data_IF_323918208429
#
_entry.id   IF_323918208429
#
_cell.length_a   1.000
_cell.length_b   1.000
_cell.length_c   1.000
_cell.angle_alpha   90.00
_cell.angle_beta   90.00
_cell.angle_gamma   90.00
#
_symmetry.space_group_name_H-M   'P 1'
#
loop_
_entity.id
_entity.type
_entity.pdbx_description
1 polymer ?
#
# COMPACT_ATOMS: atom_id res chain seq x y z
N UNK A 1 -2.52 26.49 -23.38
CA UNK A 1 -1.30 27.36 -22.27
C UNK A 1 -0.81 28.90 -22.87
N UNK A 2 -0.66 29.47 -21.18
CA UNK A 2 -0.52 30.90 -21.49
C UNK A 2 0.81 30.75 -20.56
N UNK A 3 1.86 32.77 -20.95
CA UNK A 3 2.79 32.49 -19.71
C UNK A 3 1.97 33.06 -18.62
N UNK A 4 2.47 33.75 -17.10
CA UNK A 4 2.18 34.53 -16.37
C UNK A 4 1.86 36.06 -16.72
N UNK A 5 2.13 36.79 -17.96
CA UNK A 5 1.71 37.90 -18.71
C UNK A 5 0.30 37.53 -19.75
N UNK A 6 -0.49 36.35 -19.87
CA UNK A 6 -1.59 35.89 -20.44
C UNK A 6 -0.98 35.76 -22.08
N UNK A 7 0.17 35.88 -22.27
CA UNK A 7 0.76 35.21 -23.61
C UNK A 7 0.46 34.00 -23.85
N UNK A 8 -0.34 33.71 -25.31
CA UNK A 8 -0.45 32.25 -25.93
C UNK A 8 0.51 31.82 -26.01
N UNK A 9 1.61 31.06 -25.35
CA UNK A 9 2.46 29.68 -25.86
C UNK A 9 2.27 28.44 -26.69
N UNK A 10 0.62 28.05 -26.67
CA UNK A 10 0.74 26.93 -26.97
C UNK A 10 -0.92 26.48 -26.68
N UNK A 11 -0.90 25.40 -27.72
CA UNK A 11 -2.33 24.08 -27.13
C UNK A 11 -1.74 23.29 -26.50
N UNK A 12 -2.98 22.13 -25.73
CA UNK A 12 -2.21 20.92 -25.39
C UNK A 12 -3.58 20.54 -26.07
N UNK A 13 -2.98 19.19 -26.86
CA UNK A 13 -4.28 18.57 -27.26
C UNK A 13 -4.88 17.35 -26.43
N UNK A 14 -5.74 16.69 -26.65
CA UNK A 14 -6.98 15.70 -26.24
C UNK A 14 -6.21 14.24 -26.16
N UNK A 15 -5.49 13.91 -27.26
CA UNK A 15 -4.56 12.54 -27.15
C UNK A 15 -3.45 12.85 -26.25
N UNK A 16 -2.85 14.44 -26.27
CA UNK A 16 -1.65 14.51 -24.88
C UNK A 16 -2.08 13.97 -23.76
N UNK A 17 -3.56 14.61 -23.57
CA UNK A 17 -3.74 14.15 -22.44
C UNK A 17 -4.36 12.83 -21.52
N UNK A 18 -4.55 12.39 -22.39
CA UNK A 18 -5.05 10.83 -22.89
C UNK A 18 -3.69 10.33 -22.33
N UNK A 19 -2.58 10.47 -23.08
CA UNK A 19 -1.53 9.61 -23.13
C UNK A 19 -0.64 9.79 -21.71
N UNK A 20 -0.67 11.24 -20.83
CA UNK A 20 -0.18 11.63 -19.86
C UNK A 20 -1.38 10.92 -18.65
N UNK A 21 -2.63 11.16 -19.00
CA UNK A 21 -3.31 10.14 -18.02
C UNK A 21 -3.15 8.74 -18.17
N UNK A 22 -2.61 7.74 -18.77
CA UNK A 22 -2.21 6.68 -18.59
C UNK A 22 -1.09 6.56 -18.36
N UNK A 23 0.04 6.95 -18.46
CA UNK A 23 1.47 6.83 -18.03
C UNK A 23 1.18 7.26 -16.48
N UNK A 24 0.59 8.20 -15.72
CA UNK A 24 0.27 8.38 -14.38
C UNK A 24 -0.34 7.24 -13.58
N UNK A 25 -1.40 6.94 -14.48
CA UNK A 25 -2.09 5.49 -13.80
C UNK A 25 -1.36 4.61 -13.98
N UNK A 26 -0.39 3.76 -14.89
CA UNK A 26 0.91 2.84 -15.04
C UNK A 26 1.91 3.37 -13.73
N UNK A 27 1.96 3.99 -13.28
CA UNK A 27 3.04 4.81 -12.34
C UNK A 27 2.42 4.44 -11.08
N UNK A 28 1.43 5.07 -10.86
CA UNK A 28 0.81 5.13 -9.37
C UNK A 28 0.10 3.36 -9.41
N UNK A 29 0.03 2.45 -10.43
CA UNK A 29 -0.10 1.39 -9.82
C UNK A 29 1.19 0.25 -9.32
N UNK A 30 2.69 0.74 -9.92
CA UNK A 30 3.69 0.31 -9.65
C UNK A 30 3.73 1.29 -8.52
N UNK A 31 4.08 2.17 -8.12
CA UNK A 31 3.95 3.15 -6.67
C UNK A 31 3.58 1.81 -5.73
N UNK A 32 2.08 1.78 -5.90
CA UNK A 32 1.37 0.86 -5.21
C UNK A 32 1.81 -0.52 -4.55
N UNK A 33 2.56 -1.17 -5.35
CA UNK A 33 3.26 -2.45 -5.54
C UNK A 33 4.69 -2.14 -4.34
N UNK A 34 5.03 -0.93 -3.96
CA UNK A 34 6.30 -0.72 -3.28
C UNK A 34 7.68 -0.65 -4.17
N UNK A 35 7.12 -0.43 -5.76
CA UNK A 35 8.37 -0.15 -6.40
C UNK A 35 8.71 1.22 -7.12
N UNK A 36 9.82 2.03 -7.12
CA UNK A 36 9.62 2.80 -7.73
C UNK A 36 9.77 2.72 -9.37
N UNK A 37 8.56 3.34 -10.09
CA UNK A 37 8.17 3.52 -11.17
C UNK A 37 9.29 3.64 -12.21
N UNK A 38 9.09 3.04 -12.98
CA UNK A 38 9.96 2.37 -14.33
C UNK A 38 9.39 3.00 -15.71
N UNK A 39 10.33 4.28 -15.96
CA UNK A 39 10.56 5.30 -17.19
C UNK A 39 10.04 4.61 -18.49
N UNK A 40 10.28 3.24 -18.03
CA UNK A 40 10.56 2.63 -19.97
C UNK A 40 9.89 1.02 -19.55
N UNK A 41 9.47 0.33 -20.55
CA UNK A 41 8.64 -1.10 -20.71
C UNK A 41 10.00 -1.88 -20.24
N UNK A 42 8.77 -2.83 -18.94
CA UNK A 42 9.81 -3.79 -18.37
C UNK A 42 11.13 -4.70 -18.99
N UNK A 43 10.54 -5.09 -20.02
CA UNK A 43 11.95 -5.98 -20.81
C UNK A 43 12.72 -5.03 -21.53
N UNK A 44 12.76 -4.12 -21.32
CA UNK A 44 14.13 -3.00 -21.97
C UNK A 44 14.58 -2.43 -20.80
N UNK A 45 13.84 -2.39 -19.59
CA UNK A 45 14.86 -1.67 -18.20
C UNK A 45 15.92 -2.91 -18.15
N UNK A 46 17.48 -1.97 -17.68
CA UNK A 46 18.67 -2.98 -17.78
C UNK A 46 18.21 -3.46 -16.33
N UNK A 47 19.35 -4.85 -16.58
CA UNK A 47 18.97 -5.73 -14.97
C UNK A 47 19.25 -5.00 -13.75
N UNK A 48 20.63 -4.03 -13.83
CA UNK A 48 20.72 -3.30 -12.74
C UNK A 48 20.01 -1.99 -12.21
N UNK A 49 19.31 -1.21 -13.02
CA UNK A 49 18.05 -0.43 -13.09
C UNK A 49 17.35 -1.15 -12.52
N UNK A 50 16.33 -2.48 -12.77
CA UNK A 50 15.27 -2.93 -12.37
C UNK A 50 15.65 -2.97 -10.67
N UNK A 51 17.36 -3.76 -10.39
CA UNK A 51 17.26 -3.92 -9.12
C UNK A 51 17.51 -2.47 -7.71
N UNK A 52 18.19 -1.72 -8.70
CA UNK A 52 18.49 0.06 -8.19
C UNK A 52 16.45 0.41 -7.46
N UNK A 53 15.76 0.17 -8.67
CA UNK A 53 14.15 0.81 -8.15
C UNK A 53 13.68 -0.18 -7.39
N UNK A 54 14.07 -0.96 -6.82
CA UNK A 54 13.43 -2.12 -6.05
C UNK A 54 14.13 -2.38 -4.92
N UNK A 55 15.52 -2.11 -4.88
CA UNK A 55 16.56 -3.02 -3.46
C UNK A 55 16.14 -1.48 -2.46
N UNK A 56 16.30 -0.11 -2.73
CA UNK A 56 16.01 0.68 -1.78
C UNK A 56 15.13 0.53 -1.21
N UNK A 57 13.36 -0.04 -1.76
CA UNK A 57 12.02 0.20 -0.48
C UNK A 57 12.27 -1.49 -0.21
N UNK A 58 13.00 -2.91 -0.82
CA UNK A 58 12.96 -3.90 0.36
C UNK A 58 14.25 -3.73 1.19
N UNK A 59 14.98 -2.90 1.26
CA UNK A 59 15.89 -2.38 2.56
C UNK A 59 15.48 -1.72 3.40
N UNK A 60 14.14 -0.67 3.25
CA UNK A 60 13.62 -0.15 4.17
C UNK A 60 12.56 -1.28 4.97
N UNK A 61 11.83 -2.10 3.68
CA UNK A 61 10.48 -3.01 4.14
C UNK A 61 11.75 -3.85 5.01
N UNK A 62 12.53 -4.63 4.82
CA UNK A 62 13.33 -5.33 5.70
C UNK A 62 13.68 -5.22 6.86
N UNK A 63 14.30 -4.23 6.88
CA UNK A 63 14.57 -3.29 8.42
C UNK A 63 13.35 -3.23 9.16
N UNK A 64 12.03 -2.51 8.57
CA UNK A 64 11.10 -2.96 9.33
C UNK A 64 10.50 -4.14 9.98
N UNK A 65 10.69 -5.23 8.95
CA UNK A 65 10.27 -6.35 9.59
C UNK A 65 11.03 -7.04 10.38
N UNK A 66 12.79 -6.52 10.92
CA UNK A 66 13.36 -6.25 11.26
C UNK A 66 13.22 -6.42 13.23
N UNK A 67 11.77 -5.22 13.31
CA UNK A 67 11.36 -5.00 14.38
C UNK A 67 10.69 -5.74 15.08
N UNK A 68 9.72 -6.79 14.13
CA UNK A 68 8.95 -7.73 14.46
C UNK A 68 9.72 -8.57 15.13
N UNK A 69 11.20 -9.46 14.45
CA UNK A 69 11.66 -10.20 14.83
C UNK A 69 12.29 -9.57 16.36
N UNK A 70 13.14 -8.41 16.43
CA UNK A 70 13.38 -7.93 17.89
C UNK A 70 12.09 -8.52 18.69
N UNK A 71 10.82 -7.95 18.41
CA UNK A 71 9.75 -7.72 19.42
C UNK A 71 9.07 -9.70 19.74
N UNK A 72 9.62 -10.17 19.21
CA UNK A 72 9.41 -11.90 18.97
C UNK A 72 10.27 -12.22 19.92
N UNK A 73 11.63 -11.66 19.94
CA UNK A 73 12.88 -12.40 20.62
C UNK A 73 12.73 -11.74 22.29
N UNK A 74 12.17 -10.48 22.28
CA UNK A 74 11.77 -10.35 23.64
C UNK A 74 10.78 -11.03 24.51
N UNK A 75 9.81 -11.61 24.07
CA UNK A 75 8.38 -12.13 24.47
C UNK A 75 8.57 -13.95 24.10
N UNK A 76 9.55 -14.06 23.72
CA UNK A 76 10.02 -15.50 23.68
C UNK A 76 9.69 -16.56 24.79
N UNK A 77 10.18 -16.22 26.24
CA UNK A 77 9.54 -16.70 27.65
C UNK A 77 8.28 -16.67 27.78
N UNK A 78 7.66 -16.00 26.83
CA UNK A 78 5.84 -15.88 26.93
C UNK A 78 5.47 -16.77 25.86
N UNK A 79 5.70 -16.69 24.74
CA UNK A 79 5.71 -17.79 23.71
C UNK A 79 6.01 -19.22 24.07
N UNK A 80 6.77 -19.64 25.09
CA UNK A 80 7.35 -20.94 25.28
C UNK A 80 6.19 -21.15 26.27
N UNK A 81 5.39 -20.51 27.09
CA UNK A 81 4.32 -21.03 27.70
C UNK A 81 3.35 -21.54 26.94
N UNK A 82 2.88 -20.83 25.75
CA UNK A 82 2.07 -21.33 24.90
C UNK A 82 2.58 -21.19 23.55
N UNK A 83 3.04 -21.97 22.87
CA UNK A 83 3.83 -22.37 21.66
C UNK A 83 2.69 -22.40 20.86
N UNK A 84 1.18 -23.15 20.87
CA UNK A 84 0.17 -22.77 19.87
C UNK A 84 0.21 -21.60 19.76
N UNK A 85 0.17 -20.19 20.28
CA UNK A 85 -0.09 -18.82 19.59
C UNK A 85 0.92 -18.76 18.47
N UNK A 86 2.16 -19.49 18.49
CA UNK A 86 2.95 -18.95 17.40
C UNK A 86 2.56 -18.88 15.95
N UNK A 87 1.84 -19.88 16.13
CA UNK A 87 1.17 -20.66 14.69
C UNK A 87 -0.18 -19.24 14.46
N UNK A 88 -0.36 -18.69 15.48
CA UNK A 88 -1.22 -17.38 14.89
C UNK A 88 -0.74 -16.11 14.56
N UNK A 89 0.49 -15.63 15.00
CA UNK A 89 1.40 -14.57 14.63
C UNK A 89 0.85 -14.71 13.24
N UNK A 90 1.43 -15.62 12.18
CA UNK A 90 1.86 -15.16 10.48
C UNK A 90 0.03 -14.90 10.30
N UNK A 91 -0.65 -15.80 10.75
CA UNK A 91 -2.10 -15.44 10.28
C UNK A 91 -2.88 -13.98 10.77
N UNK A 92 -2.67 -13.57 12.24
CA UNK A 92 -2.81 -12.02 12.05
C UNK A 92 -2.22 -10.94 11.78
N UNK A 93 -0.59 -11.07 11.51
CA UNK A 93 0.00 -10.63 10.94
C UNK A 93 -0.75 -10.09 9.20
N UNK A 94 -0.62 -11.17 8.46
CA UNK A 94 -0.97 -11.51 7.12
C UNK A 94 -2.57 -10.66 7.29
N UNK A 95 -3.49 -11.53 7.99
CA UNK A 95 -5.18 -10.29 7.78
C UNK A 95 -5.28 -8.85 8.10
N UNK A 96 -4.17 -8.30 9.15
CA UNK A 96 -3.67 -7.26 9.55
C UNK A 96 -3.69 -6.35 8.33
N UNK A 97 -2.32 -6.75 7.46
CA UNK A 97 -1.47 -6.35 6.58
C UNK A 97 -2.51 -6.49 4.66
N UNK A 98 -3.42 -7.62 4.93
CA UNK A 98 -4.35 -7.40 3.78
C UNK A 98 -5.41 -6.70 4.02
N UNK A 99 -5.71 -6.18 5.22
CA UNK A 99 -7.07 -5.55 4.88
C UNK A 99 -6.49 -3.55 5.40
N UNK A 100 -5.14 -3.71 5.56
CA UNK A 100 -4.02 -2.18 5.27
C UNK A 100 -4.41 -1.63 3.94
N UNK A 101 -3.52 -3.24 3.51
CA UNK A 101 -3.43 -2.56 1.96
C UNK A 101 -4.77 -2.50 0.96
N UNK A 102 -5.81 -2.96 1.59
CA UNK A 102 -6.96 -3.01 0.87
C UNK A 102 -7.70 -1.70 1.33
N UNK A 103 -7.55 -1.04 2.40
CA UNK A 103 -8.20 0.31 3.00
C UNK A 103 -6.73 1.66 2.18
N UNK A 104 -5.66 1.10 2.19
CA UNK A 104 -5.02 2.00 1.75
C UNK A 104 -5.12 2.48 -0.34
N UNK A 105 -5.14 1.15 -1.03
CA UNK A 105 -5.25 1.07 -2.03
C UNK A 105 -6.59 2.20 -2.22
N UNK A 106 -7.79 1.78 -1.39
CA UNK A 106 -9.13 2.10 -2.03
C UNK A 106 -9.28 4.10 -1.55
N UNK A 107 -8.64 4.39 -0.73
CA UNK A 107 -8.60 5.78 -0.12
C UNK A 107 -7.45 6.37 -1.25
N UNK A 108 -6.24 5.84 -1.11
CA UNK A 108 -5.63 6.60 -2.25
C UNK A 108 -5.65 6.41 -3.79
N UNK A 109 -6.87 5.71 -4.35
CA UNK A 109 -7.70 5.70 -5.46
C UNK A 109 -8.55 6.72 -4.95
N UNK A 110 -9.23 6.93 -4.16
CA UNK A 110 -10.77 8.17 -4.10
C UNK A 110 -9.48 9.18 -3.88
N UNK A 111 -8.73 9.32 -2.97
CA UNK A 111 -8.06 10.62 -3.65
C UNK A 111 -7.17 11.00 -5.06
N UNK A 112 -7.00 9.90 -5.59
CA UNK A 112 -6.54 10.07 -6.73
C UNK A 112 -7.50 10.91 -8.02
N UNK A 113 -8.36 10.37 -7.64
CA UNK A 113 -10.09 10.64 -8.57
C UNK A 113 -10.94 11.84 -8.03
N UNK A 114 -10.45 12.40 -6.81
CA UNK A 114 -10.79 13.50 -6.24
C UNK A 114 -12.10 13.29 -4.97
N UNK A 115 -12.66 11.74 -5.07
CA UNK A 115 -13.83 11.38 -4.85
C UNK A 115 -13.69 12.18 -2.86
N UNK A 116 -12.17 12.11 -2.41
CA UNK A 116 -11.63 12.17 -1.06
C UNK A 116 -10.60 13.50 -0.91
N UNK A 117 -10.43 14.19 -0.26
CA UNK A 117 -9.75 15.34 -0.31
C UNK A 117 -8.73 14.89 1.33
N UNK A 118 -8.12 15.48 1.70
CA UNK A 118 -7.14 15.75 3.12
C UNK A 118 -7.44 16.17 4.15
N UNK A 119 -8.75 17.41 3.86
CA UNK A 119 -9.67 17.67 4.35
C UNK A 119 -10.65 16.47 5.69
N UNK A 120 -11.16 14.93 4.32
CA UNK A 120 -11.93 14.65 5.11
C UNK A 120 -11.54 13.22 5.85
N UNK A 121 -10.39 13.43 6.22
CA UNK A 121 -9.51 12.17 6.92
C UNK A 121 -10.16 12.32 8.38
N UNK A 122 -10.92 12.51 8.98
CA UNK A 122 -11.54 12.32 10.08
C UNK A 122 -12.93 11.73 9.80
N UNK A 123 -13.43 12.07 8.47
CA UNK A 123 -14.70 11.29 8.25
C UNK A 123 -14.22 9.73 7.48
N UNK A 124 -13.09 9.24 7.30
CA UNK A 124 -12.50 8.29 6.26
C UNK A 124 -12.45 7.29 7.75
N UNK A 125 -11.75 8.25 8.40
CA UNK A 125 -11.25 7.28 9.78
C UNK A 125 -12.38 6.53 10.49
N UNK A 126 -13.01 7.36 11.12
CA UNK A 126 -14.44 6.94 11.69
C UNK A 126 -15.02 5.90 10.77
N UNK A 127 -15.43 6.26 9.05
CA UNK A 127 -15.89 4.77 8.37
C UNK A 127 -14.94 3.95 8.48
N UNK A 128 -13.66 3.90 8.49
CA UNK A 128 -13.10 2.51 8.14
C UNK A 128 -12.60 1.93 9.42
N UNK A 129 -12.50 2.67 10.64
CA UNK A 129 -12.80 2.38 11.99
C UNK A 129 -14.07 0.53 11.98
N UNK A 130 -15.46 1.15 12.19
CA UNK A 130 -16.06 0.95 12.34
C UNK A 130 -16.43 -0.49 10.92
N UNK A 131 -15.79 0.20 10.25
CA UNK A 131 -15.94 -1.22 8.62
C UNK A 131 -14.54 -2.21 9.29
N UNK A 132 -13.33 -2.20 9.58
CA UNK A 132 -12.31 -2.99 10.20
C UNK A 132 -12.73 -3.87 11.81
N UNK A 133 -13.34 -3.09 12.24
CA UNK A 133 -14.16 -3.88 13.34
C UNK A 133 -15.48 -5.02 12.36
N UNK A 134 -15.84 -4.52 11.66
CA UNK A 134 -16.59 -5.51 11.41
C UNK A 134 -16.35 -6.75 10.66
N UNK A 135 -15.45 -6.40 9.75
CA UNK A 135 -14.35 -7.42 9.12
C UNK A 135 -13.58 -8.29 9.96
N UNK A 136 -13.47 -7.71 10.72
CA UNK A 136 -12.41 -8.38 11.96
C UNK A 136 -12.72 -9.24 12.54
N UNK A 137 -14.13 -9.28 12.94
CA UNK A 137 -15.01 -9.67 13.82
C UNK A 137 -15.65 -11.07 13.03
N UNK A 138 -15.84 -10.75 11.96
CA UNK A 138 -16.37 -11.41 10.92
C UNK A 138 -15.53 -12.84 10.34
N UNK A 139 -14.11 -12.13 10.35
CA UNK A 139 -12.92 -12.83 10.67
C UNK A 139 -12.17 -13.74 11.45
N UNK A 140 -12.64 -13.45 12.96
CA UNK A 140 -12.57 -13.60 14.01
C UNK A 140 -13.39 -15.02 14.03
N UNK A 141 -14.48 -15.19 14.07
CA UNK A 141 -16.02 -15.79 14.10
C UNK A 141 -15.30 -17.22 12.88
N UNK A 142 -14.81 -16.95 12.06
CA UNK A 142 -14.30 -17.82 11.42
C UNK A 142 -13.12 -18.51 11.42
N UNK A 143 -12.44 -18.11 12.19
CA UNK A 143 -10.66 -18.41 12.82
C UNK A 143 -11.26 -19.22 14.02
N UNK A 144 -11.70 -18.96 14.84
CA UNK A 144 -12.46 -19.65 16.10
C UNK A 144 -13.12 -20.61 15.89
N UNK A 145 -13.94 -20.83 14.71
CA UNK A 145 -14.71 -22.53 14.26
C UNK A 145 -13.74 -23.22 13.66
N UNK A 146 -12.08 -22.71 12.71
CA UNK A 146 -12.06 -23.48 12.25
C UNK A 146 -10.54 -24.09 13.22
N UNK A 147 -10.61 -23.61 14.44
CA UNK A 147 -9.51 -24.21 15.59
C UNK A 147 -10.31 -24.52 16.48
N UNK A 148 -11.47 -24.38 16.93
CA UNK A 148 -12.35 -24.66 17.74
C UNK A 148 -12.68 -26.62 17.15
#
# INVERSE_FOLDING_TARGET
>A
VVDDNNILLGIVTIDDMLWVANEEFSEDIQKIGGTEALDEPYLDVPFFKLIQKRVGWLIVLFLSEMLTATAMGYFADEIAKAVVLSIFVPLIMSSGGNSGSQASTLIIQAMAVGDVTLRDWWRVMRREIFSSLTLGTILGIIGFFRIA
#
